data_IF_383022111618
#
_entry.id   IF_383022111618
#
_cell.length_a   1.000
_cell.length_b   1.000
_cell.length_c   1.000
_cell.angle_alpha   90.00
_cell.angle_beta   90.00
_cell.angle_gamma   90.00
#
_symmetry.space_group_name_H-M   'P 1'
#
loop_
_entity.id
_entity.type
_entity.pdbx_description
1 polymer ?
#
# COMPACT_ATOMS: atom_id res chain seq x y z
N UNK A 1 9.64 15.12 -0.65
CA UNK A 1 9.46 13.77 -1.00
C UNK A 1 9.66 13.03 0.57
N UNK A 2 8.64 11.93 1.22
CA UNK A 2 9.21 10.84 1.90
C UNK A 2 9.63 9.60 1.58
N UNK A 3 10.70 9.13 2.28
CA UNK A 3 11.23 7.72 1.94
C UNK A 3 10.60 6.72 3.10
N UNK A 4 10.25 5.62 2.84
CA UNK A 4 9.87 4.30 3.20
C UNK A 4 10.35 3.43 2.77
N UNK A 5 10.97 2.56 3.42
CA UNK A 5 11.42 1.03 3.34
C UNK A 5 10.42 0.17 4.38
N UNK A 6 9.90 -0.74 3.57
CA UNK A 6 8.53 -1.78 3.80
C UNK A 6 9.55 -3.46 3.65
N UNK A 7 9.97 -4.18 4.11
CA UNK A 7 10.58 -5.51 3.91
C UNK A 7 9.15 -5.93 4.26
N UNK A 8 8.94 -7.28 3.81
CA UNK A 8 7.61 -7.96 3.79
C UNK A 8 7.77 -9.41 3.33
N UNK A 9 8.17 -10.41 4.17
CA UNK A 9 8.76 -11.62 4.51
C UNK A 9 7.69 -12.67 3.77
N UNK A 10 6.60 -12.08 3.39
CA UNK A 10 5.49 -12.65 3.18
C UNK A 10 4.24 -12.18 2.44
N UNK A 11 3.88 -13.45 1.84
CA UNK A 11 2.39 -12.42 0.82
C UNK A 11 1.49 -11.92 1.80
N UNK A 12 1.27 -12.71 2.95
CA UNK A 12 0.63 -12.06 4.02
C UNK A 12 1.06 -10.26 4.10
N UNK A 13 2.27 -10.46 4.20
CA UNK A 13 2.79 -9.08 4.95
C UNK A 13 2.46 -8.17 3.77
N UNK A 14 2.87 -8.45 2.49
CA UNK A 14 2.52 -8.04 1.46
C UNK A 14 1.00 -6.98 1.28
N UNK A 15 -0.01 -8.32 1.50
CA UNK A 15 -1.30 -7.76 1.46
C UNK A 15 -1.49 -6.81 2.39
N UNK A 16 -0.91 -6.79 3.65
CA UNK A 16 -1.12 -5.63 4.93
C UNK A 16 -0.73 -4.58 4.29
N UNK A 17 1.05 -4.11 3.85
CA UNK A 17 1.17 -3.21 3.18
C UNK A 17 0.35 -2.67 1.85
N UNK A 18 -0.24 -3.61 1.27
CA UNK A 18 -1.49 -3.17 0.21
C UNK A 18 -2.57 -2.52 0.98
N UNK A 19 -2.63 -3.04 1.73
CA UNK A 19 -3.99 -2.60 2.97
C UNK A 19 -3.31 -0.98 3.75
N UNK A 20 -2.61 -0.63 4.02
CA UNK A 20 -2.19 0.43 4.26
C UNK A 20 -2.04 1.19 3.81
N UNK A 21 -1.34 1.18 2.42
CA UNK A 21 -1.69 1.83 0.99
C UNK A 21 -2.46 2.14 0.56
N UNK A 22 -4.06 1.48 0.54
CA UNK A 22 -5.50 1.48 0.29
C UNK A 22 -6.43 2.40 1.62
N UNK A 23 -5.84 2.56 2.07
CA UNK A 23 -5.57 3.54 3.63
C UNK A 23 -5.63 5.00 3.18
N UNK A 24 -4.42 5.16 2.70
CA UNK A 24 -4.09 5.87 2.32
C UNK A 24 -3.76 6.96 0.63
N UNK A 25 -4.38 6.50 -0.63
CA UNK A 25 -4.81 6.25 -1.89
C UNK A 25 -6.16 7.40 -1.81
N UNK A 26 -5.97 8.01 -2.66
CA UNK A 26 -7.13 9.14 -3.05
C UNK A 26 -6.99 9.24 -4.16
N UNK A 27 -8.01 9.61 -4.97
CA UNK A 27 -8.67 10.13 -6.23
C UNK A 27 -7.67 10.96 -6.40
N UNK A 28 -6.87 10.75 -7.90
CA UNK A 28 -5.80 11.79 -8.51
C UNK A 28 -3.99 11.39 -7.62
N UNK A 29 -4.08 10.74 -7.21
CA UNK A 29 -2.93 9.99 -6.47
C UNK A 29 -2.41 8.99 -7.82
N UNK A 30 -1.36 9.27 -8.01
CA UNK A 30 -0.36 8.25 -9.54
C UNK A 30 0.57 7.23 -8.81
N UNK A 31 0.42 6.66 -8.91
CA UNK A 31 1.32 5.54 -8.28
C UNK A 31 2.27 4.49 -9.40
N UNK A 32 3.75 4.86 -9.57
CA UNK A 32 4.55 3.53 -10.27
C UNK A 32 4.83 2.67 -9.37
N UNK A 33 5.01 1.63 -10.28
CA UNK A 33 5.47 0.66 -9.89
C UNK A 33 6.68 0.16 -10.18
N UNK A 34 7.79 0.16 -9.71
CA UNK A 34 9.18 -0.06 -10.46
C UNK A 34 9.34 -1.80 -10.04
N UNK A 35 10.13 -2.78 -10.65
CA UNK A 35 10.63 -3.54 -10.27
C UNK A 35 10.70 -4.65 -11.33
N UNK A 36 11.76 -5.67 -11.70
CA UNK A 36 11.68 -6.73 -12.45
C UNK A 36 10.82 -7.34 -13.12
N UNK A 37 10.71 -8.41 -14.10
CA UNK A 37 9.75 -9.32 -14.28
C UNK A 37 9.32 -10.35 -13.23
N UNK A 38 8.26 -10.11 -12.93
CA UNK A 38 8.37 -11.29 -11.25
C UNK A 38 8.29 -10.93 -9.92
N UNK A 39 8.96 -9.49 -9.88
CA UNK A 39 9.04 -8.52 -8.91
C UNK A 39 7.89 -8.73 -8.05
N UNK A 40 6.44 -8.82 -8.64
CA UNK A 40 5.27 -8.85 -8.07
C UNK A 40 4.38 -7.65 -8.01
N UNK A 41 4.67 -6.83 -9.03
CA UNK A 41 4.28 -5.44 -9.42
C UNK A 41 2.02 -6.32 -9.45
N UNK A 42 1.85 -6.75 -9.99
CA UNK A 42 0.94 -7.11 -10.25
C UNK A 42 -0.08 -7.18 -8.91
N UNK A 43 0.93 -8.19 -8.70
CA UNK A 43 0.48 -9.08 -6.98
C UNK A 43 -0.08 -8.05 -5.94
N UNK A 44 1.01 -6.37 -6.27
CA UNK A 44 0.73 -5.95 -5.25
C UNK A 44 -0.71 -4.74 -5.60
N UNK A 45 -0.80 -4.52 -6.84
CA UNK A 45 -1.91 -3.82 -7.59
C UNK A 45 -3.16 -4.22 -7.40
N UNK A 46 -3.16 -5.99 -7.35
CA UNK A 46 -4.43 -6.97 -7.00
C UNK A 46 -4.49 -6.97 -5.45
N UNK A 47 -3.96 -6.95 -4.44
CA UNK A 47 -4.16 -6.47 -3.20
C UNK A 47 -4.38 -5.62 -2.91
N UNK A 48 -4.12 -4.22 -3.44
CA UNK A 48 -4.87 -2.99 -3.09
C UNK A 48 -6.03 -2.70 -3.36
N UNK A 49 -6.56 -3.20 -4.84
CA UNK A 49 -7.79 -3.50 -5.09
C UNK A 49 -8.55 -3.79 -4.23
N UNK A 50 -8.54 -4.99 -3.73
CA UNK A 50 -8.80 -6.06 -2.95
C UNK A 50 -9.37 -5.40 -1.44
N UNK A 51 -8.17 -4.95 -0.95
CA UNK A 51 -8.51 -3.88 0.26
C UNK A 51 -9.39 -2.81 -0.05
N UNK A 52 -9.50 -2.29 -1.10
CA UNK A 52 -10.90 -1.17 -1.55
C UNK A 52 -11.85 -1.83 -2.23
N UNK A 53 -11.80 -2.86 -2.22
CA UNK A 53 -13.43 -3.73 -2.28
C UNK A 53 -13.37 -4.46 -3.32
N UNK A 54 -12.42 -4.52 -4.66
CA UNK A 54 -12.44 -5.21 -6.02
C UNK A 54 -12.29 -6.50 -5.50
N UNK A 55 -13.14 -7.13 -6.33
CA UNK A 55 -12.91 -8.86 -6.13
C UNK A 55 -11.21 -9.08 -6.84
N UNK A 56 -10.24 -9.44 -6.01
CA UNK A 56 -9.28 -9.64 -6.58
C UNK A 56 -9.28 -10.61 -7.95
N UNK A 57 -9.97 -11.77 -8.05
CA UNK A 57 -9.96 -12.39 -9.25
C UNK A 57 -10.43 -12.12 -10.72
N UNK A 58 -10.64 -10.83 -10.78
CA UNK A 58 -10.92 -9.58 -11.74
C UNK A 58 -10.00 -9.10 -11.93
N UNK A 59 -8.84 -9.03 -10.78
CA UNK A 59 -7.63 -8.19 -11.49
C UNK A 59 -6.38 -8.57 -11.81
N UNK A 60 -6.18 -8.67 -13.19
CA UNK A 60 -5.04 -9.36 -13.69
C UNK A 60 -4.33 -8.04 -14.57
N UNK A 61 -3.33 -8.30 -14.81
CA UNK A 61 -2.00 -7.36 -16.02
C UNK A 61 -2.52 -7.12 -17.04
N UNK A 62 -2.77 -6.16 -17.48
CA UNK A 62 -3.57 -5.28 -18.66
C UNK A 62 -2.33 -5.57 -19.45
N UNK A 63 -1.07 -6.17 -19.64
CA UNK A 63 -0.19 -6.42 -20.48
C UNK A 63 -0.53 -6.07 -22.29
N UNK A 64 -1.91 -7.03 -22.44
CA UNK A 64 -2.68 -6.55 -23.89
C UNK A 64 -3.12 -5.64 -24.15
N UNK A 65 -4.00 -5.14 -23.34
CA UNK A 65 -5.44 -4.07 -23.70
C UNK A 65 -4.98 -3.06 -22.71
N UNK A 66 -3.86 -2.84 -22.31
CA UNK A 66 -2.81 -1.84 -21.79
C UNK A 66 -3.41 -1.23 -20.53
N UNK A 67 -4.91 -1.23 -20.19
CA UNK A 67 -5.30 -0.50 -19.09
C UNK A 67 -6.45 -0.96 -18.90
N UNK A 68 -7.10 -1.41 -17.29
CA UNK A 68 -8.17 -2.00 -16.66
C UNK A 68 -8.70 -0.62 -15.87
N UNK A 69 -10.10 -0.68 -15.59
CA UNK A 69 -10.36 0.13 -14.58
C UNK A 69 -11.40 -0.70 -13.89
N UNK A 70 -11.12 -0.90 -12.19
CA UNK A 70 -11.57 -1.62 -11.47
C UNK A 70 -12.52 -0.53 -10.86
N UNK A 71 -13.94 -1.07 -10.28
CA UNK A 71 -15.24 0.01 -9.28
C UNK A 71 -14.51 -0.29 -7.66
N UNK A 72 -14.46 0.09 -7.20
CA UNK A 72 -13.30 0.39 -5.99
C UNK A 72 -14.50 0.82 -4.87
N UNK A 73 -14.55 0.65 -3.45
CA UNK A 73 -15.25 1.64 -2.92
C UNK A 73 -14.94 2.94 -2.19
N UNK A 74 -14.13 3.51 -3.06
CA UNK A 74 -13.37 4.81 -2.82
C UNK A 74 -13.54 5.55 -3.95
N UNK A 75 -12.74 4.79 -4.85
CA UNK A 75 -12.75 5.82 -6.11
C UNK A 75 -12.68 4.51 -7.43
N UNK A 76 -12.41 4.84 -8.59
CA UNK A 76 -12.24 4.02 -9.67
C UNK A 76 -10.59 3.33 -9.49
N UNK A 77 -10.06 2.45 -9.83
CA UNK A 77 -8.84 2.07 -9.99
C UNK A 77 -8.02 1.83 -11.74
N UNK A 78 -7.56 2.77 -12.21
CA UNK A 78 -7.16 2.53 -13.27
C UNK A 78 -5.59 1.95 -13.19
N UNK A 79 -5.48 0.49 -13.31
CA UNK A 79 -4.44 0.27 -13.72
C UNK A 79 -3.44 -0.47 -15.12
N UNK A 80 -2.85 0.64 -15.26
CA UNK A 80 -2.28 0.34 -16.44
C UNK A 80 -0.59 -0.58 -16.28
N UNK A 81 -0.38 -1.51 -17.63
CA UNK A 81 1.35 -1.64 -18.12
C UNK A 81 1.48 -1.30 -19.50
N UNK A 82 2.50 -0.43 -19.00
CA UNK A 82 3.36 0.34 -20.10
C UNK A 82 4.07 0.13 -20.93
N UNK A 83 4.15 -1.72 -20.70
CA UNK A 83 5.47 -2.48 -20.85
C UNK A 83 5.46 -2.37 -23.11
N UNK A 84 4.35 -1.98 -22.90
CA UNK A 84 4.09 -2.29 -24.78
C UNK A 84 4.34 -0.89 -25.50
N UNK A 85 4.15 0.03 -24.56
CA UNK A 85 3.82 1.44 -25.14
C UNK A 85 5.62 2.01 -25.63
N UNK A 86 5.83 2.47 -26.48
CA UNK A 86 6.66 3.01 -27.21
C UNK A 86 6.68 4.47 -27.78
N UNK A 87 5.61 5.16 -27.59
CA UNK A 87 5.59 6.88 -27.68
C UNK A 87 4.72 7.06 -27.15
N UNK A 88 4.68 8.79 -26.65
CA UNK A 88 4.10 9.90 -26.23
C UNK A 88 2.67 9.33 -27.15
N UNK A 89 2.73 9.24 -28.24
CA UNK A 89 1.28 9.24 -29.62
C UNK A 89 0.64 7.69 -28.85
N UNK A 90 0.96 6.87 -28.42
CA UNK A 90 0.10 5.73 -27.98
C UNK A 90 -0.35 5.54 -26.83
N UNK A 91 0.17 6.78 -25.78
CA UNK A 91 -0.30 7.64 -24.29
C UNK A 91 -1.54 8.20 -24.45
N UNK A 92 -1.12 9.23 -25.37
CA UNK A 92 -2.26 10.15 -26.42
C UNK A 92 -3.33 9.40 -26.60
N UNK A 93 -3.28 8.22 -27.25
CA UNK A 93 -4.52 7.33 -28.20
C UNK A 93 -4.80 6.92 -26.84
N UNK A 94 -4.33 6.47 -25.87
CA UNK A 94 -5.43 5.85 -24.45
C UNK A 94 -6.21 6.99 -24.05
N UNK A 95 -5.87 8.16 -24.29
CA UNK A 95 -6.85 9.17 -23.49
C UNK A 95 -6.46 9.27 -22.15
N UNK A 96 -5.04 9.47 -22.11
CA UNK A 96 -4.45 9.78 -20.88
C UNK A 96 -4.27 11.24 -19.88
N UNK A 97 -4.98 12.59 -20.84
CA UNK A 97 -5.50 13.51 -20.20
C UNK A 97 -6.88 13.41 -19.39
N UNK A 98 -7.71 12.14 -19.46
CA UNK A 98 -9.08 12.10 -19.09
C UNK A 98 -8.61 10.79 -18.13
N UNK A 99 -7.44 9.85 -18.17
CA UNK A 99 -6.94 9.27 -17.39
C UNK A 99 -6.89 9.57 -15.71
N UNK A 100 -5.54 10.97 -15.96
CA UNK A 100 -5.35 11.84 -15.18
C UNK A 100 -5.98 13.01 -14.35
N UNK A 101 -7.69 13.09 -14.91
CA UNK A 101 -8.14 14.14 -14.28
C UNK A 101 -8.74 13.98 -13.22
N UNK A 102 -8.12 13.42 -12.16
CA UNK A 102 -8.08 13.37 -10.66
C UNK A 102 -9.52 12.69 -10.02
N UNK A 103 -10.19 11.75 -10.87
CA UNK A 103 -11.17 11.21 -10.70
C UNK A 103 -10.93 9.30 -10.16
N UNK A 104 -9.71 9.10 -10.47
CA UNK A 104 -9.04 7.92 -10.61
C UNK A 104 -7.90 7.65 -9.32
N UNK A 105 -7.75 6.53 -8.92
CA UNK A 105 -6.56 6.36 -8.20
C UNK A 105 -5.79 5.45 -9.28
N UNK A 106 -4.71 6.19 -9.91
CA UNK A 106 -3.66 5.51 -10.80
C UNK A 106 -2.42 4.54 -10.42
N UNK A 107 -2.68 3.38 -10.60
CA UNK A 107 -1.53 2.23 -10.53
C UNK A 107 -0.74 1.85 -12.07
N UNK A 108 0.49 2.54 -12.13
CA UNK A 108 1.47 2.15 -13.41
C UNK A 108 2.23 1.06 -13.23
N UNK A 109 2.66 0.12 -13.82
CA UNK A 109 3.35 -0.71 -14.19
C UNK A 109 4.64 -0.46 -15.09
N UNK A 110 5.75 -0.08 -15.20
CA UNK A 110 6.18 0.21 -16.57
C UNK A 110 6.45 1.54 -16.76
N UNK A 111 6.09 2.28 -15.66
CA UNK A 111 6.16 3.82 -15.98
C UNK A 111 6.92 4.43 -16.30
N UNK A 112 8.34 4.05 -16.40
CA UNK A 112 9.61 4.80 -17.12
C UNK A 112 9.51 4.61 -18.24
N UNK A 113 8.17 3.63 -19.50
CA UNK A 113 8.05 4.02 -20.72
C UNK A 113 7.52 5.34 -20.66
N UNK A 114 6.74 6.01 -20.04
CA UNK A 114 5.97 7.23 -19.56
C UNK A 114 6.43 8.43 -18.67
N UNK A 115 7.94 8.00 -18.69
CA UNK A 115 8.42 9.11 -17.48
C UNK A 115 7.74 10.96 -17.79
N UNK A 116 8.27 11.45 -19.23
CA UNK A 116 7.77 12.57 -19.90
C UNK A 116 6.38 12.59 -18.89
N UNK A 117 5.62 12.12 -18.99
CA UNK A 117 4.12 12.25 -18.94
C UNK A 117 4.10 11.76 -17.52
N UNK A 118 4.33 11.74 -16.38
CA UNK A 118 4.17 11.40 -15.07
C UNK A 118 4.32 12.93 -14.34
N UNK A 119 3.43 13.14 -13.46
CA UNK A 119 3.59 14.40 -12.87
C UNK A 119 4.63 14.34 -11.76
N UNK A 120 5.13 15.63 -11.16
CA UNK A 120 5.95 15.66 -10.34
C UNK A 120 5.99 15.21 -9.28
N UNK A 121 4.56 14.63 -8.24
CA UNK A 121 4.23 14.09 -7.46
C UNK A 121 3.36 13.00 -7.05
N UNK A 122 4.43 12.42 -8.41
CA UNK A 122 3.98 10.78 -8.87
C UNK A 122 4.85 9.96 -7.22
N UNK A 123 4.09 8.77 -7.10
CA UNK A 123 4.33 8.13 -5.69
C UNK A 123 4.91 7.16 -6.76
N UNK A 124 6.55 6.81 -6.24
CA UNK A 124 6.93 5.86 -6.38
C UNK A 124 6.84 4.45 -5.23
N UNK A 125 7.00 3.34 -5.81
CA UNK A 125 7.00 2.32 -5.11
C UNK A 125 7.76 1.20 -6.22
N UNK A 126 9.09 0.95 -5.70
CA UNK A 126 10.32 -0.11 -5.95
C UNK A 126 10.23 -1.49 -5.27
N UNK A 127 9.88 -2.40 -6.07
CA UNK A 127 9.73 -3.87 -5.28
C UNK A 127 10.86 -4.51 -5.89
N UNK A 128 12.11 -4.75 -4.75
CA UNK A 128 12.85 -6.12 -5.14
C UNK A 128 12.98 -6.99 -4.36
N UNK A 129 13.18 -8.46 -5.22
CA UNK A 129 12.78 -10.34 -4.20
C UNK A 129 14.20 -9.93 -3.40
N UNK A 130 13.73 -10.83 -2.17
CA UNK A 130 14.84 -10.64 -1.17
C UNK A 130 14.41 -12.41 -0.77
N UNK A 131 13.66 -12.71 -1.91
CA UNK A 131 13.12 -14.50 -0.94
C UNK A 131 12.00 -15.20 -1.97
N UNK A 132 11.45 -16.14 -2.13
CA UNK A 132 10.36 -16.53 -3.11
C UNK A 132 9.18 -15.76 -2.56
N UNK A 133 8.58 -15.66 -1.25
CA UNK A 133 7.54 -15.17 -1.13
C UNK A 133 8.50 -13.62 -0.44
N UNK A 134 9.21 -13.09 -0.04
CA UNK A 134 10.11 -12.33 0.32
C UNK A 134 10.33 -10.78 -0.62
N UNK A 135 9.84 -9.66 -0.18
CA UNK A 135 9.75 -8.46 -0.98
C UNK A 135 10.37 -7.05 -0.13
N UNK A 136 11.50 -6.61 -0.73
CA UNK A 136 11.83 -5.03 -0.06
C UNK A 136 10.77 -4.13 -0.92
N UNK A 137 9.96 -3.64 -0.38
CA UNK A 137 9.20 -2.19 -0.97
C UNK A 137 9.93 -0.99 -0.41
N UNK A 138 10.18 -0.10 -1.37
CA UNK A 138 11.17 0.93 -1.41
C UNK A 138 10.09 2.12 -1.95
N UNK A 139 9.25 2.71 -0.87
CA UNK A 139 8.28 3.75 -1.17
C UNK A 139 8.37 4.84 -1.22
N UNK A 140 8.77 6.21 -1.97
CA UNK A 140 8.37 7.46 -2.34
C UNK A 140 7.62 8.36 -2.41
N UNK A 141 7.27 8.60 -1.57
CA UNK A 141 5.58 9.65 -1.49
C UNK A 141 5.72 11.08 -1.08
N UNK A 142 4.96 11.82 -1.68
CA UNK A 142 4.92 13.05 -1.87
C UNK A 142 4.59 13.31 -0.07
N UNK A 143 5.26 14.91 0.60
CA UNK A 143 5.15 15.27 1.91
C UNK A 143 3.93 15.42 2.59
N UNK A 144 3.10 15.82 1.52
CA UNK A 144 1.36 16.24 1.64
C UNK A 144 0.87 14.80 2.20
N UNK A 145 1.18 13.82 2.01
CA UNK A 145 0.84 12.41 2.76
C UNK A 145 0.99 12.44 4.05
N UNK A 146 1.53 13.00 4.84
CA UNK A 146 1.94 12.87 6.52
C UNK A 146 0.16 13.10 6.79
N UNK A 147 -0.58 13.89 5.88
CA UNK A 147 -1.43 14.42 6.73
C UNK A 147 -2.87 13.94 6.74
N UNK A 148 -2.61 12.45 5.48
CA UNK A 148 -3.54 11.85 5.67
C UNK A 148 -3.86 10.87 6.91
N UNK A 149 -5.14 10.44 7.17
CA UNK A 149 -5.11 9.97 8.43
C UNK A 149 -4.34 8.19 8.59
N UNK A 150 -4.76 7.68 7.37
CA UNK A 150 -4.23 5.99 7.21
C UNK A 150 -2.32 5.89 6.97
N UNK A 151 -2.07 7.32 7.09
CA UNK A 151 -0.15 7.52 7.06
C UNK A 151 0.51 6.72 7.74
N UNK A 152 0.30 7.02 9.32
CA UNK A 152 1.00 6.05 10.16
C UNK A 152 1.00 4.78 9.84
N UNK A 153 0.09 3.77 9.59
CA UNK A 153 -0.07 2.50 8.75
C UNK A 153 1.08 2.45 7.53
N UNK A 154 2.03 3.48 6.80
CA UNK A 154 3.07 3.35 6.14
C UNK A 154 4.30 3.31 6.60
N UNK A 155 4.29 3.91 8.21
CA UNK A 155 5.59 4.07 8.99
C UNK A 155 6.62 2.89 9.10
N UNK A 156 7.38 2.71 9.02
CA UNK A 156 8.23 2.05 9.52
C UNK A 156 8.25 1.42 11.29
N UNK A 157 7.36 0.31 10.87
CA UNK A 157 7.32 -0.57 12.70
C UNK A 157 8.45 -1.07 13.09
N UNK A 158 8.99 -0.89 14.40
CA UNK A 158 10.19 -2.04 15.22
C UNK A 158 9.46 -3.36 15.34
N UNK A 159 10.07 -4.37 15.23
CA UNK A 159 10.29 -5.51 15.62
C UNK A 159 9.57 -5.40 17.07
N UNK A 160 8.27 -6.38 17.73
CA UNK A 160 7.62 -5.93 19.01
C UNK A 160 7.69 -7.20 20.07
N UNK A 161 6.65 -7.16 21.03
CA UNK A 161 6.48 -8.35 21.63
C UNK A 161 5.07 -8.55 22.00
N UNK A 162 4.08 -9.19 21.70
CA UNK A 162 2.84 -9.05 21.66
C UNK A 162 2.28 -8.53 23.07
N UNK A 163 1.60 -7.81 23.32
CA UNK A 163 1.02 -7.49 24.66
C UNK A 163 0.49 -8.59 25.59
N UNK A 164 -0.32 -9.49 24.54
CA UNK A 164 -1.23 -10.30 25.18
C UNK A 164 -0.54 -11.80 25.59
N UNK A 165 0.44 -12.17 24.98
CA UNK A 165 0.80 -13.41 24.70
C UNK A 165 2.32 -13.48 24.89
N UNK A 166 3.25 -12.40 24.62
CA UNK A 166 4.58 -12.20 24.80
C UNK A 166 5.23 -12.76 23.79
N UNK A 167 5.23 -12.91 23.27
CA UNK A 167 5.44 -13.71 22.01
C UNK A 167 6.32 -12.68 21.14
N UNK A 168 7.42 -13.14 20.50
CA UNK A 168 7.99 -12.58 19.57
C UNK A 168 7.34 -11.70 18.30
N UNK A 169 6.80 -10.60 17.71
CA UNK A 169 5.80 -10.00 16.59
C UNK A 169 6.99 -9.22 15.87
N UNK A 170 7.38 -9.72 14.66
CA UNK A 170 7.67 -9.36 13.30
C UNK A 170 7.48 -7.87 13.02
N UNK A 171 7.80 -6.88 12.70
CA UNK A 171 7.36 -5.42 11.95
C UNK A 171 6.40 -5.37 10.89
N UNK A 172 6.43 -6.26 10.13
CA UNK A 172 5.69 -6.45 9.17
C UNK A 172 5.02 -7.74 8.82
N UNK A 173 4.46 -7.85 10.60
CA UNK A 173 3.14 -8.82 11.28
C UNK A 173 1.93 -7.96 10.42
N UNK A 174 0.94 -8.88 9.63
CA UNK A 174 -0.24 -8.38 9.49
C UNK A 174 -1.38 -8.17 10.41
N UNK A 175 -0.98 -8.60 11.93
CA UNK A 175 -1.31 -8.38 13.09
C UNK A 175 -0.75 -7.17 14.15
N UNK A 176 0.36 -6.73 13.99
CA UNK A 176 1.30 -5.66 14.62
C UNK A 176 0.23 -5.16 15.38
N UNK A 177 1.00 -4.94 16.70
CA UNK A 177 1.53 -5.44 17.38
C UNK A 177 1.02 -6.42 18.17
N UNK A 178 0.41 -7.64 17.51
CA UNK A 178 -0.17 -9.04 18.33
C UNK A 178 0.35 -10.06 17.45
N UNK A 179 -0.01 -11.12 18.46
CA UNK A 179 1.02 -12.58 17.74
C UNK A 179 -0.04 -13.05 16.74
N UNK A 180 -1.35 -12.81 17.27
CA UNK A 180 -2.53 -13.32 16.51
C UNK A 180 -3.94 -12.72 15.87
N UNK A 181 -4.39 -12.72 15.43
CA UNK A 181 -5.99 -12.29 15.72
C UNK A 181 -6.34 -12.57 16.98
N UNK A 182 -6.44 -13.83 17.59
CA UNK A 182 -6.89 -14.03 18.59
C UNK A 182 -6.43 -13.30 20.03
N UNK A 183 -4.87 -12.67 20.17
CA UNK A 183 -4.58 -11.59 20.86
C UNK A 183 -4.78 -10.45 20.66
N UNK A 184 -5.47 -10.32 19.28
CA UNK A 184 -6.11 -8.46 19.24
C UNK A 184 -7.47 -8.79 19.69
N UNK A 185 -8.27 -9.59 19.10
CA UNK A 185 -9.00 -9.76 20.04
C UNK A 185 -9.68 -9.89 21.24
N UNK A 186 -8.59 -11.00 22.46
CA UNK A 186 -8.43 -11.07 23.21
C UNK A 186 -7.87 -9.65 23.82
N UNK A 187 -7.70 -8.48 23.38
CA UNK A 187 -7.09 -6.93 24.22
C UNK A 187 -8.13 -5.98 23.67
N UNK A 188 -9.43 -6.12 22.75
CA UNK A 188 -10.39 -5.44 22.26
C UNK A 188 -11.33 -5.93 23.23
N UNK A 189 -11.28 -7.45 23.72
CA UNK A 189 -12.36 -7.69 24.96
C UNK A 189 -12.18 -7.32 26.20
N UNK A 190 -10.59 -7.20 26.66
CA UNK A 190 -10.33 -6.31 27.27
C UNK A 190 -10.44 -4.97 27.89
N UNK A 191 -10.51 -4.47 26.95
CA UNK A 191 -10.90 -2.61 26.77
C UNK A 191 -12.08 -2.62 26.91
N UNK A 192 -13.48 -3.47 26.12
CA UNK A 192 -14.90 -3.46 26.40
C UNK A 192 -15.09 -3.98 27.84
N UNK A 193 -14.75 -5.08 28.57
CA UNK A 193 -14.81 -5.44 29.58
C UNK A 193 -14.59 -4.90 30.79
N UNK A 194 -13.79 -3.60 30.67
CA UNK A 194 -12.97 -2.73 31.50
C UNK A 194 -12.04 -3.99 32.36
N UNK A 195 -11.74 -4.90 31.92
CA UNK A 195 -10.60 -5.78 32.37
C UNK A 195 -8.94 -4.96 32.02
N UNK A 196 -9.14 -4.30 31.79
CA UNK A 196 -7.78 -3.55 30.63
C UNK A 196 -6.47 -2.91 31.72
N UNK A 197 -5.83 -3.26 31.34
CA UNK A 197 -4.21 -3.30 32.57
C UNK A 197 -3.55 -2.40 31.61
N UNK A 198 -3.74 -0.84 31.48
CA UNK A 198 -2.37 -0.12 30.96
C UNK A 198 -1.08 -0.72 31.29
N UNK A 199 -0.25 -1.44 30.43
CA UNK A 199 0.36 -1.99 30.29
C UNK A 199 2.00 -1.13 30.66
N UNK A 200 2.05 0.16 30.45
CA UNK A 200 2.80 1.06 30.95
C UNK A 200 2.00 2.38 31.41
N UNK A 201 2.58 3.08 32.62
CA UNK A 201 1.99 4.24 33.17
C UNK A 201 1.57 5.39 31.94
N UNK A 202 0.67 6.27 32.09
CA UNK A 202 0.57 7.12 31.34
C UNK A 202 1.64 8.10 31.85
N UNK A 203 2.06 8.61 31.09
CA UNK A 203 3.02 9.60 30.56
C UNK A 203 2.40 11.51 30.07
N UNK A 204 3.05 12.42 30.73
CA UNK A 204 2.86 13.51 30.85
C UNK A 204 2.44 14.13 29.55
N UNK A 205 3.06 13.41 28.45
CA UNK A 205 3.56 13.82 27.42
C UNK A 205 1.83 12.72 26.48
N UNK A 206 1.29 11.96 27.69
CA UNK A 206 0.32 11.33 26.59
C UNK A 206 -1.41 11.92 26.94
N UNK A 207 -1.25 12.90 27.68
CA UNK A 207 -2.38 14.08 28.01
C UNK A 207 -2.01 15.19 27.91
N UNK A 208 -1.16 15.81 26.83
CA UNK A 208 -1.04 16.87 25.97
C UNK A 208 -1.88 16.24 24.52
N UNK A 209 -2.80 16.71 24.69
CA UNK A 209 -3.48 16.76 23.49
C UNK A 209 -3.22 17.57 22.30
N UNK A 210 -2.36 17.62 21.18
CA UNK A 210 -1.76 18.97 20.25
C UNK A 210 -3.15 18.92 19.87
#
# INVERSE_FOLDING_TARGET
>A
MIRIQRPCHSLDATAQLAADLAAVLRPGDIVRLDGDMGAGKTTLVRSIAGAMGVDESAVSSPTYVIMNIYDSRVAPIAHLDCYRLGSDEDLAALGWDRVTDGSSIILIEWAERIESALPEHTVRIAITPTGEHARLFELTVPTSWESRAGFPGLESRPDTICPITGKPVPSDSPTWPFFDERARMADLHGWISGSYIISRPIEQRDLEEE
#
